data_IF_478192240479
#
_entry.id   IF_478192240479
#
_cell.length_a   1.000
_cell.length_b   1.000
_cell.length_c   1.000
_cell.angle_alpha   90.00
_cell.angle_beta   90.00
_cell.angle_gamma   90.00
#
_symmetry.space_group_name_H-M   'P 1'
#
loop_
_entity.id
_entity.type
_entity.pdbx_description
1 polymer ?
#
# COMPACT_ATOMS: atom_id res chain seq x y z
N UNK A 1 2.27 -25.74 -18.87
CA UNK A 1 1.22 -24.53 -17.96
C UNK A 1 2.15 -23.33 -18.35
N UNK A 2 1.80 -22.73 -19.44
CA UNK A 2 2.18 -21.01 -19.38
C UNK A 2 1.00 -20.47 -18.98
N UNK A 3 1.67 -19.05 -18.05
CA UNK A 3 0.89 -18.66 -16.88
C UNK A 3 0.42 -17.10 -18.54
N UNK A 4 -0.26 -16.49 -18.61
CA UNK A 4 -0.36 -15.33 -19.68
C UNK A 4 0.38 -14.19 -18.88
N UNK A 5 1.88 -13.58 -19.32
CA UNK A 5 2.08 -12.59 -18.66
C UNK A 5 1.26 -11.22 -19.95
N UNK A 6 0.44 -10.16 -18.68
CA UNK A 6 0.30 -9.32 -19.57
C UNK A 6 -1.34 -8.71 -19.60
N UNK A 7 -1.84 -8.70 -18.08
CA UNK A 7 -2.96 -7.92 -17.82
C UNK A 7 -3.08 -6.85 -17.00
N UNK A 8 -3.26 -5.56 -17.60
CA UNK A 8 -3.54 -4.22 -16.25
C UNK A 8 -3.83 -5.12 -14.23
N UNK A 9 -2.72 -5.29 -13.72
CA UNK A 9 -3.44 -5.87 -12.74
C UNK A 9 -2.67 -6.59 -11.76
N UNK A 10 -1.20 -6.74 -12.14
CA UNK A 10 0.05 -7.72 -11.73
C UNK A 10 0.81 -6.89 -11.11
N UNK A 11 0.68 -5.64 -10.98
CA UNK A 11 2.33 -4.97 -10.47
C UNK A 11 1.80 -4.22 -9.06
N UNK A 12 0.97 -5.04 -8.41
CA UNK A 12 1.06 -4.71 -6.78
C UNK A 12 0.86 -5.43 -5.73
N UNK A 13 1.11 -6.86 -6.43
CA UNK A 13 1.63 -7.93 -4.93
C UNK A 13 2.62 -7.89 -4.38
N UNK A 14 2.14 -7.48 -2.60
CA UNK A 14 3.35 -6.68 -2.13
C UNK A 14 3.02 -8.11 -0.96
N UNK A 15 4.04 -8.17 -0.22
CA UNK A 15 3.79 -9.60 0.81
C UNK A 15 4.58 -9.28 2.16
N UNK A 16 4.17 -9.43 3.05
CA UNK A 16 4.53 -9.06 4.64
C UNK A 16 4.14 -9.72 5.44
N UNK A 17 5.16 -9.53 6.69
CA UNK A 17 4.61 -10.57 7.88
C UNK A 17 3.21 -9.87 8.67
N UNK A 18 2.38 -10.34 9.09
CA UNK A 18 1.53 -10.44 9.94
C UNK A 18 1.04 -9.06 10.60
N UNK A 19 2.27 -8.57 11.47
CA UNK A 19 2.52 -7.84 11.75
C UNK A 19 3.04 -6.12 11.06
N UNK A 20 3.11 -6.07 10.04
CA UNK A 20 3.81 -5.46 9.23
C UNK A 20 2.75 -5.10 8.49
N UNK A 21 2.24 -6.04 8.13
CA UNK A 21 0.77 -6.46 7.06
C UNK A 21 -0.27 -5.72 8.13
N UNK A 22 -0.48 -5.63 9.23
CA UNK A 22 -1.53 -5.00 10.07
C UNK A 22 -0.95 -3.47 10.17
N UNK A 23 -0.22 -3.13 10.48
CA UNK A 23 0.31 -1.26 10.22
C UNK A 23 -0.05 -0.62 9.06
N UNK A 24 0.68 -1.81 7.93
CA UNK A 24 0.39 -0.92 6.45
C UNK A 24 -1.38 -0.81 6.21
N UNK A 25 -2.25 -2.05 6.68
CA UNK A 25 -3.60 -1.83 6.73
C UNK A 25 -4.02 -0.39 7.57
N UNK A 26 -3.88 -0.60 8.67
CA UNK A 26 -4.35 0.54 9.68
C UNK A 26 -3.61 1.93 9.12
N UNK A 27 -2.64 1.98 8.30
CA UNK A 27 -2.11 3.21 7.31
C UNK A 27 -2.83 3.37 6.58
N UNK A 28 -3.16 2.49 5.48
CA UNK A 28 -4.36 2.73 4.31
C UNK A 28 -5.68 3.13 5.06
N UNK A 29 -6.62 2.29 6.12
CA UNK A 29 -7.53 2.98 6.12
C UNK A 29 -7.90 4.06 7.31
N UNK A 30 -7.22 4.75 7.58
CA UNK A 30 -6.91 6.27 7.71
C UNK A 30 -6.59 7.19 6.34
N UNK A 31 -6.72 6.61 5.51
CA UNK A 31 -6.82 7.75 4.51
C UNK A 31 -7.83 7.16 3.33
N UNK A 32 -8.85 6.17 3.64
CA UNK A 32 -10.12 5.77 3.06
C UNK A 32 -10.99 7.11 3.34
N UNK A 33 -11.80 7.82 2.87
CA UNK A 33 -12.54 8.50 3.20
C UNK A 33 -13.77 7.99 3.55
N UNK A 34 -14.06 7.39 1.97
CA UNK A 34 -15.26 6.05 1.97
C UNK A 34 -15.62 5.34 2.81
N UNK A 35 -16.87 5.63 3.20
CA UNK A 35 -17.22 4.64 4.51
C UNK A 35 -17.34 3.16 3.84
N UNK A 36 -17.98 3.01 2.76
CA UNK A 36 -18.31 1.99 2.09
C UNK A 36 -16.57 0.96 1.57
N UNK A 37 -16.06 1.57 0.76
CA UNK A 37 -14.43 0.97 0.69
C UNK A 37 -13.61 1.13 1.57
N UNK A 38 -14.12 1.61 2.80
CA UNK A 38 -13.27 1.31 4.27
C UNK A 38 -13.82 0.25 4.52
N UNK A 39 -15.03 -0.06 4.10
CA UNK A 39 -15.21 -1.91 5.00
C UNK A 39 -14.99 -2.64 4.06
N UNK A 40 -14.38 -2.34 2.63
CA UNK A 40 -14.46 -3.80 1.82
C UNK A 40 -12.73 -3.69 2.10
N UNK A 41 -11.79 -2.59 2.34
CA UNK A 41 -10.68 -2.79 2.71
C UNK A 41 -10.24 -3.33 4.09
N UNK A 42 -11.38 -3.14 4.99
CA UNK A 42 -11.08 -3.83 6.30
C UNK A 42 -11.60 -5.45 5.98
N UNK A 43 -12.69 -6.07 5.39
CA UNK A 43 -13.18 -7.09 4.68
C UNK A 43 -12.16 -8.35 4.22
N UNK A 44 -10.98 -7.24 3.37
CA UNK A 44 -9.85 -8.05 1.96
C UNK A 44 -8.87 -8.25 3.43
N UNK A 45 -8.39 -7.25 4.47
CA UNK A 45 -7.56 -7.55 5.06
C UNK A 45 -7.55 -8.67 6.10
N UNK A 46 -8.85 -8.89 6.43
CA UNK A 46 -9.56 -10.00 7.23
C UNK A 46 -9.02 -11.34 6.46
N UNK A 47 -8.81 -11.42 5.48
CA UNK A 47 -8.59 -12.09 4.37
C UNK A 47 -7.15 -12.23 4.04
N UNK A 48 -6.05 -11.51 4.41
CA UNK A 48 -4.85 -11.33 4.43
C UNK A 48 -4.29 -10.15 2.78
N UNK A 49 -5.45 -10.02 2.34
CA UNK A 49 -4.77 -9.22 1.23
C UNK A 49 -5.44 -7.51 1.37
N UNK A 50 -4.82 -6.65 0.55
CA UNK A 50 -5.71 -5.06 0.24
C UNK A 50 -5.74 -5.02 -1.30
N UNK A 51 -6.57 -4.40 -1.72
CA UNK A 51 -6.66 -4.32 -3.29
C UNK A 51 -6.88 -2.73 -3.45
N UNK A 52 -5.69 -1.85 -3.54
CA UNK A 52 -5.75 -0.38 -3.67
C UNK A 52 -6.16 -0.53 -5.20
N UNK A 53 -6.28 -0.81 -5.67
CA UNK A 53 -6.30 -0.71 -7.45
C UNK A 53 -8.39 -0.18 -7.44
N UNK A 54 -8.78 -0.83 -6.63
CA UNK A 54 -10.38 -1.05 -6.63
C UNK A 54 -10.82 0.24 -5.97
N UNK A 55 -10.38 0.97 -5.21
CA UNK A 55 -10.33 2.03 -4.34
C UNK A 55 -10.81 3.34 -5.06
N UNK A 56 -12.30 3.89 -4.98
CA UNK A 56 -13.05 5.03 -5.53
C UNK A 56 -11.90 6.10 -5.42
N UNK A 57 -12.11 7.13 -6.59
CA UNK A 57 -11.39 8.46 -6.63
C UNK A 57 -11.93 9.06 -5.44
N UNK A 58 -11.44 9.66 -4.53
CA UNK A 58 -10.20 10.28 -4.28
C UNK A 58 -9.33 9.34 -3.22
N UNK A 59 -9.78 8.29 -2.79
CA UNK A 59 -9.02 8.12 -1.95
C UNK A 59 -8.00 7.17 -2.34
N UNK A 60 -8.33 6.34 -3.59
CA UNK A 60 -7.15 5.67 -4.22
C UNK A 60 -6.11 6.58 -4.61
N UNK A 61 -6.14 7.86 -5.09
CA UNK A 61 -4.68 8.57 -5.24
C UNK A 61 -4.36 9.12 -4.13
N UNK A 62 -5.27 9.47 -2.79
CA UNK A 62 -4.72 9.42 -1.54
C UNK A 62 -3.68 8.66 -0.72
N UNK A 63 -4.42 6.91 -1.16
CA UNK A 63 -3.37 6.56 -0.59
C UNK A 63 -2.30 6.06 -1.36
N UNK A 64 -2.30 6.01 -2.69
CA UNK A 64 -1.21 5.84 -3.41
C UNK A 64 -0.05 7.05 -2.77
N UNK A 65 -0.63 8.36 -2.66
CA UNK A 65 0.74 9.52 -2.36
C UNK A 65 1.07 9.09 -1.41
N UNK A 66 0.43 9.27 -0.07
CA UNK A 66 0.38 8.37 1.35
C UNK A 66 1.52 7.68 1.71
N UNK A 67 1.61 6.34 0.64
CA UNK A 67 1.93 5.46 0.63
C UNK A 67 3.84 5.87 0.33
N UNK A 68 3.49 6.32 -0.93
CA UNK A 68 4.92 7.33 -1.85
C UNK A 68 5.30 7.77 -0.76
N UNK A 69 5.01 8.73 0.11
CA UNK A 69 5.59 10.00 0.38
C UNK A 69 5.63 10.49 2.08
N UNK A 70 4.52 9.55 2.67
CA UNK A 70 4.26 9.10 4.05
C UNK A 70 4.93 7.96 5.08
N UNK A 71 4.61 7.13 4.09
CA UNK A 71 4.43 5.39 4.74
C UNK A 71 6.49 5.07 5.12
N UNK A 72 7.43 5.56 4.44
CA UNK A 72 8.40 5.49 4.82
C UNK A 72 9.37 6.24 6.05
N UNK A 73 8.90 7.38 6.35
CA UNK A 73 9.01 8.01 7.33
C UNK A 73 7.88 7.00 8.65
N UNK A 74 6.90 6.79 8.21
CA UNK A 74 5.76 6.33 9.34
C UNK A 74 6.77 4.85 9.76
N UNK A 75 7.12 4.16 8.76
CA UNK A 75 8.24 2.93 9.07
C UNK A 75 8.86 3.19 10.13
N UNK A 76 9.71 4.14 9.64
CA UNK A 76 11.26 4.61 10.25
C UNK A 76 11.09 4.95 12.00
N UNK A 77 9.80 5.59 12.16
CA UNK A 77 9.37 6.28 13.60
C UNK A 77 7.90 5.91 14.34
N UNK A 78 7.19 4.83 13.52
CA UNK A 78 6.44 4.11 14.43
C UNK A 78 6.60 2.29 14.53
N UNK A 79 6.77 1.94 13.25
CA UNK A 79 7.24 0.70 12.80
C UNK A 79 8.43 -0.08 13.50
N UNK A 80 9.79 1.06 13.48
CA UNK A 80 10.97 0.31 13.68
C UNK A 80 11.66 1.58 14.57
N UNK A 81 12.38 1.21 15.33
CA UNK A 81 12.74 -0.07 15.79
C UNK A 81 11.24 -0.50 16.57
N UNK A 82 11.15 -2.06 16.96
CA UNK A 82 9.98 -2.44 17.13
C UNK A 82 10.43 -2.02 19.16
N UNK A 83 8.86 -2.33 19.18
CA UNK A 83 8.55 -2.85 20.79
C UNK A 83 9.66 -3.38 21.08
N UNK A 84 10.19 -3.31 22.60
CA UNK A 84 11.69 -3.89 23.11
C UNK A 84 11.68 -5.26 23.23
N UNK A 85 10.03 -6.47 22.81
CA UNK A 85 9.71 -7.58 23.37
C UNK A 85 9.83 -8.32 21.65
N UNK A 86 10.11 -7.39 20.51
CA UNK A 86 9.99 -8.14 19.41
C UNK A 86 11.34 -7.97 18.97
N UNK A 87 12.11 -9.39 19.40
CA UNK A 87 13.28 -10.54 18.62
C UNK A 87 12.80 -9.77 17.41
N UNK A 88 13.46 -9.40 16.59
CA UNK A 88 13.22 -9.53 14.73
C UNK A 88 15.03 -9.77 14.74
N UNK A 89 15.17 -10.72 14.20
CA UNK A 89 16.24 -11.48 13.60
C UNK A 89 16.19 -10.42 12.01
N UNK A 90 17.43 -9.93 11.50
CA UNK A 90 17.68 -9.15 10.43
C UNK A 90 16.35 -7.60 10.13
N UNK A 91 16.13 -7.01 11.48
CA UNK A 91 15.31 -5.98 10.83
C UNK A 91 15.67 -4.89 9.88
N UNK A 92 16.91 -4.72 9.06
CA UNK A 92 17.26 -3.96 7.36
C UNK A 92 16.60 -4.62 6.56
N UNK A 93 16.65 -5.80 6.73
CA UNK A 93 15.64 -6.82 5.62
C UNK A 93 13.96 -6.28 5.71
N UNK A 94 13.46 -6.06 7.07
CA UNK A 94 11.94 -5.98 7.04
C UNK A 94 11.45 -4.42 6.46
N UNK A 95 12.57 -3.42 7.10
CA UNK A 95 12.76 -2.34 6.91
C UNK A 95 12.23 -1.81 5.50
N UNK A 96 13.60 -2.52 4.62
CA UNK A 96 13.65 -2.47 3.08
C UNK A 96 12.44 -3.11 2.60
N UNK A 97 11.52 -4.10 3.17
CA UNK A 97 9.98 -4.78 2.22
C UNK A 97 9.28 -3.72 3.06
N UNK A 98 9.04 -2.78 4.07
CA UNK A 98 8.05 -2.33 4.30
C UNK A 98 8.13 -0.80 3.15
N UNK A 99 9.45 -0.29 3.46
CA UNK A 99 9.66 0.59 2.14
C UNK A 99 9.66 0.39 0.93
N UNK A 100 9.52 -0.94 0.40
CA UNK A 100 8.89 -1.10 -1.45
C UNK A 100 7.96 -1.01 -1.17
N UNK A 101 6.71 -0.67 -0.34
CA UNK A 101 6.01 -0.56 -0.84
C UNK A 101 5.41 0.89 -1.33
N UNK A 102 6.36 1.95 -0.63
CA UNK A 102 6.54 3.02 -1.68
C UNK A 102 6.33 3.13 -2.71
N UNK A 103 7.62 2.13 -3.43
CA UNK A 103 8.59 2.41 -4.91
C UNK A 103 7.27 1.38 -5.28
N UNK A 104 6.49 0.82 -5.14
CA UNK A 104 5.43 0.31 -5.62
C UNK A 104 4.42 1.26 -5.93
N UNK A 105 4.05 1.98 -4.96
CA UNK A 105 2.82 2.98 -5.38
C UNK A 105 3.68 4.28 -5.88
N UNK A 106 4.56 4.37 -6.23
CA UNK A 106 5.30 5.18 -7.36
C UNK A 106 4.87 4.87 -8.49
N UNK A 107 5.60 4.00 -9.02
CA UNK A 107 5.26 2.86 -10.13
C UNK A 107 3.72 3.16 -10.32
N UNK A 108 2.44 2.55 -9.31
CA UNK A 108 1.22 2.70 -9.91
C UNK A 108 0.83 4.20 -10.10
N UNK A 109 1.48 4.99 -9.58
CA UNK A 109 0.76 6.35 -9.96
C UNK A 109 1.14 6.90 -11.63
N UNK A 110 2.53 6.55 -11.97
CA UNK A 110 3.14 6.87 -13.24
C UNK A 110 2.37 6.11 -13.84
N UNK A 111 2.33 4.56 -14.01
CA UNK A 111 0.98 3.80 -14.68
C UNK A 111 -0.23 4.54 -14.96
N UNK A 112 -0.44 5.31 -14.00
CA UNK A 112 -2.34 5.63 -14.07
C UNK A 112 -1.67 7.28 -14.81
N UNK A 113 -0.68 7.77 -14.58
CA UNK A 113 -0.44 8.96 -15.18
C UNK A 113 -0.41 8.53 -16.87
N UNK A 114 0.43 7.89 -17.31
CA UNK A 114 0.59 7.23 -18.08
C UNK A 114 -0.87 6.99 -19.00
N UNK A 115 -1.44 6.73 -18.13
CA UNK A 115 -3.24 5.62 -19.46
C UNK A 115 -4.33 6.59 -19.22
N UNK A 116 -3.57 8.32 -18.35
CA UNK A 116 -4.67 9.36 -18.18
C UNK A 116 -5.92 8.79 -17.67
N UNK A 117 -5.55 8.03 -16.58
CA UNK A 117 -6.45 7.61 -15.45
C UNK A 117 -6.65 8.59 -14.32
N UNK A 118 -5.44 9.49 -14.20
CA UNK A 118 -5.74 10.95 -13.38
C UNK A 118 -7.00 11.62 -13.83
N UNK A 119 -7.71 12.49 -13.80
CA UNK A 119 -8.60 13.68 -13.75
C UNK A 119 -7.44 14.43 -13.88
N UNK A 120 -7.56 15.24 -15.42
CA UNK A 120 -7.01 16.60 -15.75
C UNK A 120 -7.76 17.53 -14.71
N UNK A 121 -6.46 17.58 -13.54
CA UNK A 121 -6.55 19.02 -12.50
C UNK A 121 -7.10 20.11 -13.21
N UNK A 122 -8.66 20.74 -13.30
CA UNK A 122 -8.63 21.80 -13.79
C UNK A 122 -7.68 22.99 -12.92
N UNK A 123 -6.51 23.29 -14.27
CA UNK A 123 -6.50 25.05 -14.15
C UNK A 123 -5.92 25.62 -13.16
#
# INVERSE_FOLDING_TARGET
MSFPSGGEGEDLDWFATATLFGDAVAFILRRVTDEHAKRDVAAGAVSGYVFIGDLPEPDQTNVLTALRDEFPDHVDSVIYPPDVTSRMDDTEIFVARAKSLARMASKSIALREASGALPEGKG
#
